data_IF_312816732854
#
_entry.id   IF_312816732854
#
_cell.length_a   1.000
_cell.length_b   1.000
_cell.length_c   1.000
_cell.angle_alpha   90.00
_cell.angle_beta   90.00
_cell.angle_gamma   90.00
#
_symmetry.space_group_name_H-M   'P 1'
#
loop_
_entity.id
_entity.type
_entity.pdbx_description
1 polymer ?
#
# COMPACT_ATOMS: atom_id res chain seq x y z
N UNK A 1 4.38 -11.41 8.56
CA UNK A 1 4.34 -10.12 7.66
C UNK A 1 4.58 -9.19 9.18
N UNK A 2 5.58 -8.46 9.11
CA UNK A 2 5.40 -7.68 10.67
C UNK A 2 4.41 -6.28 10.15
N UNK A 3 4.78 -5.46 9.18
CA UNK A 3 4.09 -4.70 9.00
C UNK A 3 2.46 -4.54 8.15
N UNK A 4 2.37 -5.86 7.09
CA UNK A 4 1.18 -5.74 6.40
C UNK A 4 0.59 -7.21 7.06
N UNK A 5 -0.70 -6.98 7.39
CA UNK A 5 -1.92 -8.15 7.10
C UNK A 5 -2.70 -8.71 5.71
N UNK A 6 -3.22 -9.86 5.92
CA UNK A 6 -4.33 -10.05 4.79
C UNK A 6 -5.38 -9.31 5.05
N UNK A 7 -6.14 -9.15 4.41
CA UNK A 7 -7.89 -8.80 4.60
C UNK A 7 -8.57 -9.77 5.82
N UNK A 8 -7.76 -11.19 5.80
CA UNK A 8 -8.46 -12.27 6.88
C UNK A 8 -7.89 -11.78 8.25
N UNK A 9 -6.84 -11.31 8.57
CA UNK A 9 -5.58 -10.90 9.54
C UNK A 9 -7.28 -10.15 10.39
N UNK A 10 -6.49 -8.58 8.78
CA UNK A 10 -8.02 -7.40 9.93
C UNK A 10 -9.12 -7.83 10.14
N UNK A 11 -9.70 -8.55 9.00
CA UNK A 11 -11.28 -8.98 9.90
C UNK A 11 -10.91 -9.43 11.10
N UNK A 12 -10.37 -10.22 11.46
CA UNK A 12 -10.26 -10.83 12.66
C UNK A 12 -9.76 -9.67 13.72
N UNK A 13 -8.74 -9.37 13.78
CA UNK A 13 -8.67 -8.28 14.56
C UNK A 13 -9.97 -7.39 14.89
N UNK A 14 -10.83 -6.85 14.24
CA UNK A 14 -12.07 -6.10 14.46
C UNK A 14 -11.76 -4.23 13.95
N UNK A 15 -10.36 -4.16 14.09
CA UNK A 15 -9.85 -2.63 13.27
C UNK A 15 -10.52 -2.43 12.12
N UNK A 16 -10.41 -1.23 12.11
CA UNK A 16 -10.50 -0.42 10.09
C UNK A 16 -9.39 0.67 10.55
N UNK A 17 -8.48 0.52 11.17
CA UNK A 17 -7.55 1.90 11.27
C UNK A 17 -5.96 0.97 10.53
N UNK A 18 -6.51 0.94 8.96
CA UNK A 18 -5.90 0.49 7.92
C UNK A 18 -5.93 1.20 6.95
N UNK A 19 -4.69 1.00 6.37
CA UNK A 19 -4.86 1.60 4.72
C UNK A 19 -4.65 0.23 3.77
N UNK A 20 -5.55 0.37 3.20
CA UNK A 20 -5.64 -0.91 2.09
C UNK A 20 -5.32 -0.82 0.83
N UNK A 21 -4.33 -2.00 0.39
CA UNK A 21 -3.59 -1.73 -1.04
C UNK A 21 -4.67 -3.17 -1.67
N UNK A 22 -5.53 -2.46 -3.01
CA UNK A 22 -6.39 -3.42 -3.80
C UNK A 22 -5.88 -3.26 -5.21
N UNK A 23 -5.60 -4.55 -5.84
CA UNK A 23 -5.24 -4.76 -6.73
C UNK A 23 -6.07 -4.47 -8.01
N UNK A 24 -5.41 -3.77 -9.23
CA UNK A 24 -5.43 -3.21 -10.68
C UNK A 24 -6.62 -1.82 -9.44
N UNK A 25 -7.69 -1.40 -10.42
CA UNK A 25 -8.19 0.02 -10.57
C UNK A 25 -9.33 -0.07 -9.31
N UNK A 26 -9.66 1.19 -8.83
CA UNK A 26 -10.97 0.96 -7.92
C UNK A 26 -11.92 0.48 -8.76
N UNK A 27 -12.94 -0.68 -8.02
CA UNK A 27 -14.00 -1.03 -8.12
C UNK A 27 -15.53 -1.03 -7.26
N UNK A 28 -15.55 0.17 -6.90
CA UNK A 28 -16.72 0.40 -5.70
C UNK A 28 -16.49 -0.82 -4.59
N UNK A 29 -15.33 -1.55 -4.17
CA UNK A 29 -15.55 -2.64 -2.95
C UNK A 29 -13.98 -2.40 -2.51
N UNK A 30 -14.58 -2.49 -1.57
CA UNK A 30 -13.22 -2.32 -0.09
C UNK A 30 -13.29 -3.57 0.25
N UNK A 31 -11.51 -3.73 1.09
CA UNK A 31 -11.72 -5.09 2.22
C UNK A 31 -11.57 -6.14 1.22
N UNK A 32 -10.99 -6.46 0.48
CA UNK A 32 -11.00 -7.45 -0.69
C UNK A 32 -10.04 -8.29 -0.14
N UNK A 33 -10.76 -9.91 -0.77
CA UNK A 33 -9.64 -11.23 0.06
C UNK A 33 -8.23 -11.23 -0.44
N UNK A 34 -7.85 -10.44 -1.68
CA UNK A 34 -6.34 -9.99 -2.17
C UNK A 34 -5.67 -9.27 -1.48
N UNK A 35 -6.45 -7.87 -0.74
CA UNK A 35 -5.85 -7.06 -0.37
C UNK A 35 -4.78 -7.31 0.60
N UNK A 36 -4.23 -6.20 0.77
CA UNK A 36 -2.73 -6.21 1.48
C UNK A 36 -3.03 -4.69 2.17
N UNK A 37 -3.01 -5.01 3.90
CA UNK A 37 -3.00 -3.79 4.56
C UNK A 37 -2.38 -3.73 5.42
N UNK A 38 -2.04 -2.42 5.98
CA UNK A 38 -1.04 -1.69 6.88
C UNK A 38 -1.68 -0.85 7.80
N UNK A 39 -1.36 -0.64 8.77
CA UNK A 39 -2.06 0.06 10.11
C UNK A 39 -1.42 1.75 9.49
N UNK A 40 -2.51 2.90 9.78
CA UNK A 40 -2.45 3.75 9.75
C UNK A 40 -1.38 4.15 10.27
N UNK A 41 -0.94 3.73 11.74
CA UNK A 41 0.12 4.18 12.68
C UNK A 41 1.49 3.95 11.59
N UNK A 42 1.42 2.68 11.14
CA UNK A 42 2.51 2.60 9.99
C UNK A 42 2.74 2.61 8.77
N UNK A 43 1.40 3.31 7.97
CA UNK A 43 1.84 3.83 7.17
C UNK A 43 1.72 5.34 7.15
N UNK A 44 1.53 5.89 8.28
CA UNK A 44 1.65 7.55 8.51
C UNK A 44 3.32 7.86 8.48
N UNK A 45 3.76 6.91 9.66
CA UNK A 45 5.37 6.66 10.04
C UNK A 45 6.29 6.30 8.99
N UNK A 46 5.83 5.86 7.79
CA UNK A 46 6.68 5.15 6.97
C UNK A 46 6.51 5.52 5.56
N UNK A 47 5.45 5.73 5.18
CA UNK A 47 5.19 5.85 3.97
C UNK A 47 4.13 7.12 3.20
N UNK A 48 3.62 7.44 4.48
CA UNK A 48 3.08 9.28 4.07
C UNK A 48 3.85 10.47 3.07
N UNK A 49 4.56 10.74 3.79
CA UNK A 49 5.83 11.39 3.40
C UNK A 49 6.13 11.24 1.74
N UNK A 50 6.27 10.10 1.78
CA UNK A 50 6.92 8.99 0.34
C UNK A 50 6.10 9.41 -0.61
N UNK A 51 4.73 8.84 -0.44
CA UNK A 51 3.56 9.02 -1.18
C UNK A 51 3.02 10.38 -1.50
N UNK A 52 3.00 11.26 -0.78
CA UNK A 52 2.87 12.48 -0.72
C UNK A 52 3.63 13.13 -1.88
N UNK A 53 5.53 13.17 -1.67
CA UNK A 53 6.58 13.14 -2.66
C UNK A 53 6.10 13.11 -4.21
N UNK A 54 5.91 11.91 -4.01
CA UNK A 54 5.68 11.01 -5.62
C UNK A 54 4.60 11.10 -6.20
N UNK A 55 3.36 11.33 -5.36
CA UNK A 55 2.29 11.05 -6.00
C UNK A 55 1.33 12.35 -5.74
N UNK A 56 1.44 13.45 -6.68
CA UNK A 56 1.00 14.81 -6.09
C UNK A 56 -0.36 15.13 -5.83
N UNK A 57 -1.50 14.26 -6.36
CA UNK A 57 -2.41 13.92 -6.11
C UNK A 57 -3.43 12.72 -4.80
N UNK A 58 -2.48 12.59 -4.19
CA UNK A 58 -2.32 11.68 -3.12
C UNK A 58 -3.50 12.13 -2.04
N UNK A 59 -4.16 11.04 -2.47
CA UNK A 59 -5.49 11.34 -1.70
C UNK A 59 -5.45 10.53 0.19
N UNK A 60 -5.49 10.97 1.13
CA UNK A 60 -4.41 10.13 2.62
C UNK A 60 -6.49 9.99 3.18
N UNK A 61 -7.40 10.34 2.97
CA UNK A 61 -8.41 10.02 3.15
C UNK A 61 -9.33 9.46 2.29
N UNK A 62 -8.71 9.26 1.49
CA UNK A 62 -9.44 8.84 -0.07
C UNK A 62 -9.30 7.80 -1.05
N UNK A 63 -9.06 7.95 -1.92
CA UNK A 63 -9.01 6.43 -2.64
C UNK A 63 -7.35 7.15 -3.57
N UNK A 64 -6.66 6.14 -4.12
CA UNK A 64 -5.47 7.12 -5.42
C UNK A 64 -5.20 5.59 -5.99
N UNK A 65 -5.15 5.60 -7.17
CA UNK A 65 -4.43 4.94 -8.10
C UNK A 65 -3.01 5.14 -8.15
N UNK A 66 -2.08 3.83 -8.29
CA UNK A 66 -0.92 4.27 -8.09
C UNK A 66 -0.32 3.01 -9.22
N UNK A 67 0.50 4.07 -10.51
CA UNK A 67 0.74 3.40 -11.35
C UNK A 67 2.31 2.74 -11.29
N UNK A 68 2.77 1.90 -11.98
CA UNK A 68 4.43 1.31 -12.27
C UNK A 68 5.35 2.45 -11.98
N UNK A 69 5.39 3.78 -12.67
CA UNK A 69 6.16 4.82 -12.49
C UNK A 69 6.53 5.31 -11.13
N UNK A 70 5.71 5.47 -10.70
CA UNK A 70 4.92 6.13 -9.23
C UNK A 70 5.55 4.96 -7.91
N UNK A 71 4.86 3.89 -8.71
CA UNK A 71 5.63 2.85 -7.57
C UNK A 71 7.25 2.36 -7.63
N UNK A 72 7.72 2.79 -8.60
CA UNK A 72 9.50 2.62 -8.79
C UNK A 72 10.09 3.83 -8.40
N UNK A 73 9.36 4.73 -8.38
CA UNK A 73 9.97 5.96 -7.31
C UNK A 73 9.55 5.68 -6.00
N UNK A 74 8.78 5.22 -5.33
CA UNK A 74 8.75 4.85 -4.45
C UNK A 74 9.81 4.20 -3.68
N UNK A 75 9.75 2.83 -4.53
CA UNK A 75 10.90 2.01 -3.97
C UNK A 75 12.26 2.14 -3.90
N UNK A 76 12.71 3.34 -4.82
CA UNK A 76 14.06 3.98 -5.02
C UNK A 76 13.84 4.36 -3.58
N UNK A 77 13.43 5.44 -3.13
CA UNK A 77 12.77 6.44 -1.75
C UNK A 77 13.25 5.39 -0.78
N UNK A 78 12.64 4.04 -0.58
CA UNK A 78 12.27 3.59 0.24
C UNK A 78 14.22 2.49 0.44
N UNK A 79 14.21 1.65 -0.82
CA UNK A 79 15.70 1.25 -0.42
C UNK A 79 16.82 2.44 -0.06
N UNK A 80 16.91 3.81 -0.38
CA UNK A 80 17.84 4.86 -0.33
C UNK A 80 17.69 5.06 1.17
N UNK A 81 16.22 5.15 2.26
CA UNK A 81 15.99 5.36 3.46
C UNK A 81 16.87 3.94 4.56
N UNK A 82 16.29 2.88 3.95
CA UNK A 82 16.79 1.52 4.37
C UNK A 82 16.18 1.56 5.93
N UNK A 83 16.39 0.14 6.79
CA UNK A 83 16.40 -0.16 8.02
C UNK A 83 14.76 -0.26 7.67
N UNK A 84 13.15 -0.07 8.32
CA UNK A 84 12.20 0.12 8.69
C UNK A 84 11.27 -0.15 7.13
N UNK A 85 12.14 1.09 6.26
CA UNK A 85 11.66 1.22 4.91
C UNK A 85 12.02 -0.23 4.21
N UNK A 86 12.87 -0.45 4.03
CA UNK A 86 13.45 -1.69 3.87
C UNK A 86 12.81 -3.07 3.93
N UNK A 87 12.07 -3.15 4.95
CA UNK A 87 11.40 -4.18 5.39
C UNK A 87 10.07 -3.80 4.80
N UNK A 88 9.45 -3.03 4.80
CA UNK A 88 8.62 -2.70 4.66
C UNK A 88 8.19 -3.20 2.87
N UNK A 89 8.89 -2.17 2.08
CA UNK A 89 9.66 -2.40 0.95
C UNK A 89 9.54 -4.44 0.66
N UNK A 90 10.71 -5.05 1.30
CA UNK A 90 11.00 -6.40 1.20
C UNK A 90 9.50 -7.62 1.09
N UNK A 91 8.87 -7.16 2.56
CA UNK A 91 7.50 -7.64 2.98
C UNK A 91 6.43 -7.39 1.70
N UNK A 92 6.23 -6.39 1.70
CA UNK A 92 5.36 -6.30 0.44
C UNK A 92 5.48 -6.39 -1.29
N UNK A 93 6.79 -6.63 -1.74
CA UNK A 93 7.39 -6.88 -3.15
C UNK A 93 6.60 -7.78 -3.76
N UNK A 94 6.68 -9.07 -3.04
CA UNK A 94 5.86 -10.06 -3.62
C UNK A 94 4.05 -9.72 -4.30
N UNK A 95 3.67 -9.10 -3.21
CA UNK A 95 2.32 -8.60 -3.45
C UNK A 95 2.29 -7.77 -4.53
N UNK A 96 2.89 -6.53 -4.61
CA UNK A 96 3.28 -5.84 -5.72
C UNK A 96 3.39 -6.46 -7.38
N UNK A 97 4.37 -7.47 -6.82
CA UNK A 97 5.03 -7.99 -8.44
C UNK A 97 3.68 -9.00 -9.03
N UNK A 98 2.70 -9.37 -8.28
CA UNK A 98 1.24 -10.23 -8.79
C UNK A 98 0.80 -9.17 -9.35
N UNK A 99 0.35 -7.72 -8.80
CA UNK A 99 -0.49 -7.05 -8.93
C UNK A 99 0.24 -6.48 -10.70
N UNK A 100 1.41 -6.35 -10.89
CA UNK A 100 1.95 -5.48 -12.00
C UNK A 100 1.86 -6.67 -13.17
N UNK A 101 1.74 -8.24 -13.17
CA UNK A 101 1.25 -9.04 -13.93
C UNK A 101 0.32 -9.28 -15.07
N UNK A 102 -1.00 -8.35 -14.16
CA UNK A 102 -1.67 -8.21 -14.44
C UNK A 102 -2.73 -6.72 -14.66
N UNK A 103 -2.19 -5.78 -14.07
CA UNK A 103 -2.65 -4.66 -14.12
C UNK A 103 -1.66 -3.85 -13.93
N UNK A 104 -2.33 -2.84 -14.63
CA UNK A 104 -0.57 -1.30 -14.72
C UNK A 104 -1.11 -0.40 -13.71
N UNK A 105 -1.66 -0.86 -12.66
CA UNK A 105 -2.04 0.22 -11.40
C UNK A 105 -2.28 -0.54 -10.04
N UNK A 106 -1.85 -0.37 -8.83
CA UNK A 106 -2.73 -0.26 -7.69
C UNK A 106 -3.49 0.32 -7.30
N UNK A 107 -4.30 0.04 -6.64
CA UNK A 107 -5.29 1.44 -5.79
C UNK A 107 -4.78 0.76 -4.05
N UNK A 108 -4.55 2.20 -3.41
CA UNK A 108 -4.53 2.61 -2.68
C UNK A 108 -5.62 3.59 -1.57
N UNK A 109 -6.08 2.87 -0.86
CA UNK A 109 -7.30 3.42 0.44
C UNK A 109 -7.09 3.91 1.76
N UNK A 110 -7.33 5.11 2.08
CA UNK A 110 -7.19 5.47 3.40
C UNK A 110 -8.42 6.23 4.07
N UNK A 111 -8.56 5.69 4.71
CA UNK A 111 -9.73 6.14 6.15
C UNK A 111 -9.57 6.78 7.31
#
# INVERSE_FOLDING_TARGET
MKYFIDEKQRKESGSTCYFEFQRGKYDEKCWKEDSLNISDEDFHKLLADIFLEVIPDFDYFGITEVNFEQWERIKGILSEKGGEHKEILTESEPWFCENFKDFDVFTVWGM
#
